data_IF_310303757744
#
_entry.id   IF_310303757744
#
_cell.length_a   1.000
_cell.length_b   1.000
_cell.length_c   1.000
_cell.angle_alpha   90.00
_cell.angle_beta   90.00
_cell.angle_gamma   90.00
#
_symmetry.space_group_name_H-M   'P 1'
#
loop_
_entity.id
_entity.type
_entity.pdbx_description
1 polymer ?
#
# COMPACT_ATOMS: atom_id res chain seq x y z
N UNK A 1 6.00 27.01 2.26
CA UNK A 1 6.59 26.03 1.55
C UNK A 1 7.00 24.56 2.36
N UNK A 2 7.16 24.40 4.05
CA UNK A 2 7.70 23.36 4.50
C UNK A 2 6.41 22.36 4.60
N UNK A 3 5.11 23.39 4.79
CA UNK A 3 4.09 22.51 5.65
C UNK A 3 3.61 21.31 4.82
N UNK A 4 3.40 21.97 3.35
CA UNK A 4 3.17 20.92 2.51
C UNK A 4 3.83 19.59 1.87
N UNK A 5 5.33 19.85 2.33
CA UNK A 5 5.95 18.83 2.26
C UNK A 5 6.12 17.56 3.62
N UNK A 6 5.60 18.23 4.59
CA UNK A 6 5.22 17.57 5.86
C UNK A 6 3.67 16.59 5.38
N UNK A 7 2.83 17.40 4.94
CA UNK A 7 1.60 16.81 4.72
C UNK A 7 1.54 15.86 3.62
N UNK A 8 2.72 15.89 3.06
CA UNK A 8 2.69 14.82 1.65
C UNK A 8 3.25 13.61 2.34
N UNK A 9 4.42 13.67 3.10
CA UNK A 9 5.20 13.00 3.60
C UNK A 9 4.34 11.79 4.77
N UNK A 10 3.11 12.91 5.52
CA UNK A 10 2.51 12.18 6.52
C UNK A 10 1.02 11.36 5.91
N UNK A 11 0.97 11.83 4.26
CA UNK A 11 -0.24 11.13 3.37
C UNK A 11 0.37 10.18 2.78
N UNK A 12 1.96 9.78 2.71
CA UNK A 12 2.30 8.39 1.82
C UNK A 12 2.87 7.76 3.17
N UNK A 13 2.60 7.99 4.17
CA UNK A 13 3.38 7.03 5.19
C UNK A 13 1.66 6.09 5.94
N UNK A 14 1.04 6.98 5.93
CA UNK A 14 -0.73 6.80 5.93
C UNK A 14 -1.45 5.53 4.75
N UNK A 15 -1.05 5.91 3.63
CA UNK A 15 -0.81 5.38 2.26
C UNK A 15 -0.63 3.80 2.58
N UNK A 16 0.91 3.89 2.97
CA UNK A 16 2.11 2.56 2.88
C UNK A 16 1.52 1.87 4.38
N UNK A 17 0.87 2.27 5.12
CA UNK A 17 0.41 1.57 6.33
C UNK A 17 -0.94 0.87 6.14
N UNK A 18 -1.78 1.29 5.07
CA UNK A 18 -3.04 0.85 4.77
C UNK A 18 -2.98 -0.06 4.00
N UNK A 19 -2.24 -0.06 2.66
CA UNK A 19 -1.81 -0.48 2.29
C UNK A 19 -0.87 -2.33 2.67
N UNK A 20 -0.10 -2.21 3.33
CA UNK A 20 0.37 -3.57 4.35
C UNK A 20 -0.86 -4.16 5.10
N UNK A 21 -1.99 -3.34 5.64
CA UNK A 21 -3.00 -3.67 6.20
C UNK A 21 -3.78 -4.43 5.56
N UNK A 22 -3.99 -3.83 4.41
CA UNK A 22 -5.08 -4.48 3.68
C UNK A 22 -4.41 -5.92 2.69
N UNK A 23 -3.30 -5.89 2.59
CA UNK A 23 -2.07 -6.85 2.10
C UNK A 23 -2.58 -8.40 3.34
N UNK A 24 -2.23 -7.98 4.52
CA UNK A 24 -1.93 -8.48 5.62
C UNK A 24 -3.50 -9.47 6.27
N UNK A 25 -4.10 -8.22 6.32
CA UNK A 25 -5.59 -8.61 7.20
C UNK A 25 -6.94 -8.76 6.41
N UNK A 26 -6.85 -8.20 5.46
CA UNK A 26 -8.30 -8.47 4.61
C UNK A 26 -7.69 -9.14 3.49
N UNK A 27 -6.85 -9.49 3.24
CA UNK A 27 -6.68 -10.80 1.80
C UNK A 27 -5.87 -11.93 2.60
N UNK A 28 -6.69 -12.83 3.10
CA UNK A 28 -6.29 -13.88 3.96
C UNK A 28 -6.35 -15.09 2.77
N UNK A 29 -7.08 -14.81 1.69
CA UNK A 29 -6.85 -15.89 0.42
C UNK A 29 -5.55 -15.76 -0.45
N UNK A 30 -4.67 -14.55 -0.22
CA UNK A 30 -3.68 -14.64 -1.22
C UNK A 30 -2.48 -15.25 -0.46
N UNK A 31 -1.76 -15.85 -1.68
CA UNK A 31 -0.74 -16.33 -1.29
C UNK A 31 0.86 -15.96 -0.82
N UNK A 32 1.29 -16.50 -0.34
CA UNK A 32 2.19 -15.47 0.81
C UNK A 32 3.12 -14.91 -0.20
N UNK A 33 3.69 -15.84 -1.12
CA UNK A 33 4.42 -14.69 -2.11
C UNK A 33 3.78 -13.35 -2.63
N UNK A 34 2.49 -13.51 -2.94
CA UNK A 34 1.78 -12.56 -3.52
C UNK A 34 2.00 -11.30 -2.72
N UNK A 35 1.61 -11.75 -1.03
CA UNK A 35 1.61 -10.61 -0.33
C UNK A 35 2.97 -9.81 -0.09
N UNK A 36 3.94 -10.88 -0.34
CA UNK A 36 5.15 -10.53 -0.54
C UNK A 36 5.44 -9.11 -1.58
N UNK A 37 5.34 -9.56 -2.78
CA UNK A 37 5.48 -8.67 -4.07
C UNK A 37 4.89 -7.13 -3.83
N UNK A 38 3.33 -7.97 -3.20
CA UNK A 38 2.66 -6.59 -3.01
C UNK A 38 3.67 -5.64 -2.00
N UNK A 39 3.66 -6.05 -0.80
CA UNK A 39 4.42 -5.18 -0.17
C UNK A 39 5.84 -5.09 -0.44
N UNK A 40 6.79 -5.34 -1.00
CA UNK A 40 7.95 -4.91 -1.69
C UNK A 40 7.67 -3.84 -2.66
N UNK A 41 6.32 -3.84 -3.36
CA UNK A 41 6.16 -2.88 -4.20
C UNK A 41 5.35 -1.56 -3.85
N UNK A 42 4.63 -1.73 -2.60
CA UNK A 42 4.28 -0.55 -1.56
C UNK A 42 5.08 0.17 -1.20
N UNK A 43 6.96 -0.56 -0.21
CA UNK A 43 7.61 0.21 0.13
C UNK A 43 8.66 0.74 -0.96
N UNK A 44 8.75 -0.01 -2.54
CA UNK A 44 9.66 0.89 -3.82
C UNK A 44 8.30 2.26 -4.26
N UNK A 45 7.30 1.90 -4.14
CA UNK A 45 6.44 3.33 -4.87
C UNK A 45 4.82 3.43 -4.47
N UNK A 46 5.25 3.06 -2.65
CA UNK A 46 4.10 3.78 -1.73
C UNK A 46 3.12 4.10 -2.34
N UNK A 47 2.94 5.37 -2.83
CA UNK A 47 1.37 5.98 -3.77
C UNK A 47 0.75 4.85 -4.53
N UNK A 48 1.92 4.89 -5.78
CA UNK A 48 1.12 4.17 -7.26
C UNK A 48 0.71 2.90 -6.89
N UNK A 49 1.85 1.79 -5.92
CA UNK A 49 1.13 0.56 -5.66
C UNK A 49 0.13 0.58 -4.44
N UNK A 50 -0.49 1.30 -3.58
CA UNK A 50 -1.47 1.34 -3.83
C UNK A 50 -2.77 1.95 -4.10
N UNK A 51 -2.88 2.39 -4.95
CA UNK A 51 -3.89 2.44 -6.60
C UNK A 51 -4.45 1.26 -6.97
N UNK A 52 -2.91 0.65 -7.37
CA UNK A 52 -3.03 -0.49 -8.53
C UNK A 52 -3.81 -1.53 -7.30
N UNK A 53 -2.96 -1.47 -6.20
CA UNK A 53 -3.67 -2.33 -5.36
C UNK A 53 -4.95 -2.48 -5.12
N UNK A 54 -5.72 -1.66 -5.00
CA UNK A 54 -7.15 -1.14 -4.46
C UNK A 54 -7.77 -1.82 -5.91
N UNK A 55 -6.97 -1.42 -7.07
CA UNK A 55 -8.01 -1.89 -8.50
C UNK A 55 -8.13 -3.32 -8.29
N UNK A 56 -6.82 -3.79 -8.61
CA UNK A 56 -6.24 -4.93 -8.79
C UNK A 56 -6.39 -5.78 -8.05
N UNK A 57 -5.67 -6.14 -7.09
CA UNK A 57 -5.19 -6.64 -5.68
C UNK A 57 -7.08 -6.98 -5.14
N UNK A 58 -7.94 -5.94 -5.16
CA UNK A 58 -8.94 -6.07 -4.71
C UNK A 58 -9.70 -7.02 -5.21
N UNK A 59 -10.09 -8.68 -5.22
CA UNK A 59 -10.79 -9.30 -5.78
C UNK A 59 -11.81 -9.31 -5.16
N UNK A 60 -13.23 -8.95 -5.40
CA UNK A 60 -14.52 -8.93 -4.88
C UNK A 60 -14.76 -10.46 -3.85
#
# INVERSE_FOLDING_TARGET
MALFGSLLGIVALVCAIWVIYEVLVKNKKLNTTTKVIWVVCAVLFSIITAIVYYFVGRKK
#
